data_IF_079534942709
#
_entry.id   IF_079534942709
#
_cell.length_a   1.000
_cell.length_b   1.000
_cell.length_c   1.000
_cell.angle_alpha   90.00
_cell.angle_beta   90.00
_cell.angle_gamma   90.00
#
_symmetry.space_group_name_H-M   'P 1'
#
loop_
_entity.id
_entity.type
_entity.pdbx_description
1 polymer ?
#
# COMPACT_ATOMS: atom_id res chain seq x y z
N UNK A 1 -3.98 18.13 43.63
CA UNK A 1 -2.82 17.06 43.30
C UNK A 1 -3.48 16.87 41.74
N UNK A 2 -3.23 17.46 40.15
CA UNK A 2 -3.98 16.90 39.09
C UNK A 2 -2.42 15.74 38.79
N UNK A 3 -3.10 14.05 39.04
CA UNK A 3 -2.57 13.47 37.91
C UNK A 3 -2.64 13.38 36.69
N UNK A 4 -2.02 14.63 36.21
CA UNK A 4 -1.98 14.31 34.73
C UNK A 4 -1.88 12.55 33.61
N UNK A 5 -2.61 11.75 33.93
CA UNK A 5 -2.22 10.65 33.20
C UNK A 5 -1.92 11.04 31.70
N UNK A 6 -0.74 11.00 31.25
CA UNK A 6 -0.30 10.61 29.67
C UNK A 6 -0.46 9.71 29.26
N UNK A 7 -2.28 9.47 28.62
CA UNK A 7 -2.09 8.67 27.60
C UNK A 7 -0.78 8.48 26.77
N UNK A 8 -0.13 7.44 26.30
CA UNK A 8 0.84 6.62 25.44
C UNK A 8 -0.23 7.24 23.97
N UNK A 9 0.55 8.11 23.42
CA UNK A 9 0.10 8.25 21.98
C UNK A 9 0.62 6.74 21.59
N UNK A 10 -0.36 5.94 21.04
CA UNK A 10 -0.64 4.65 20.17
C UNK A 10 -0.21 5.44 18.73
N UNK A 11 0.67 4.32 17.98
CA UNK A 11 0.48 5.12 16.45
C UNK A 11 -0.51 4.19 16.22
N UNK A 12 -1.61 5.21 15.68
CA UNK A 12 -3.02 5.16 15.33
C UNK A 12 -3.16 4.48 14.26
N UNK A 13 -2.74 3.60 13.84
CA UNK A 13 -2.69 2.74 12.94
C UNK A 13 -4.02 1.96 12.60
N UNK A 14 -4.53 2.43 13.61
CA UNK A 14 -6.16 0.96 13.73
C UNK A 14 -6.98 1.89 12.81
N UNK A 15 -7.76 1.33 11.90
CA UNK A 15 -9.21 2.32 11.60
C UNK A 15 -10.13 0.97 11.61
N UNK A 16 -11.43 0.87 11.34
CA UNK A 16 -12.46 0.11 11.20
C UNK A 16 -12.96 -0.33 9.66
N UNK A 17 -13.18 -1.08 9.32
CA UNK A 17 -13.45 -1.75 7.93
C UNK A 17 -14.78 -1.55 8.08
N UNK A 18 -15.63 0.03 7.38
CA UNK A 18 -16.53 -0.30 7.28
C UNK A 18 -17.42 -0.40 5.43
N UNK A 19 -15.80 -0.69 4.46
CA UNK A 19 -16.22 -0.44 2.80
C UNK A 19 -16.04 -1.31 2.28
N UNK A 20 -15.47 -2.62 2.69
CA UNK A 20 -15.34 -3.68 1.68
C UNK A 20 -15.53 -4.74 2.60
N UNK A 21 -15.38 -6.30 1.79
CA UNK A 21 -15.96 -7.42 2.06
C UNK A 21 -15.10 -8.48 1.91
N UNK A 22 -14.62 -9.60 2.45
CA UNK A 22 -13.96 -10.40 1.72
C UNK A 22 -14.81 -11.03 0.58
N UNK A 23 -14.08 -11.36 -0.44
CA UNK A 23 -14.68 -11.72 -1.54
C UNK A 23 -14.28 -10.88 -2.59
N UNK A 24 -14.61 -9.60 -2.46
CA UNK A 24 -14.25 -8.41 -3.14
C UNK A 24 -13.73 -8.33 -3.94
N UNK A 25 -14.06 -7.86 -5.69
CA UNK A 25 -13.46 -8.13 -6.81
C UNK A 25 -13.72 -6.97 -7.58
N UNK A 26 -12.66 -5.72 -7.80
CA UNK A 26 -13.04 -4.63 -8.51
C UNK A 26 -12.22 -4.43 -9.74
N UNK A 27 -12.53 -4.42 -10.62
CA UNK A 27 -11.93 -4.33 -12.10
C UNK A 27 -11.37 -2.92 -12.23
N UNK A 28 -10.57 -2.13 -13.15
CA UNK A 28 -9.98 -0.85 -13.35
C UNK A 28 -9.39 -0.88 -14.88
N UNK A 29 -9.84 -0.21 -15.58
CA UNK A 29 -9.08 0.45 -16.48
C UNK A 29 -8.19 1.39 -16.70
N UNK A 30 -6.95 1.03 -17.11
CA UNK A 30 -5.57 1.59 -16.69
C UNK A 30 -5.84 2.62 -18.62
N UNK A 31 -5.59 3.69 -18.12
CA UNK A 31 -5.95 5.04 -18.92
C UNK A 31 -4.27 5.64 -19.15
N UNK A 32 -3.58 5.84 -19.79
CA UNK A 32 -2.38 6.83 -20.23
C UNK A 32 -3.14 8.11 -20.70
N UNK A 33 -2.84 9.10 -20.20
CA UNK A 33 -3.12 10.86 -20.19
C UNK A 33 -1.40 11.20 -20.50
N UNK A 34 -1.34 11.85 -21.87
CA UNK A 34 -0.31 12.60 -22.36
C UNK A 34 -0.92 13.81 -22.91
N UNK A 35 -0.52 15.08 -22.23
CA UNK A 35 -1.33 16.26 -22.68
C UNK A 35 -2.83 15.82 -23.46
N UNK A 36 -3.32 16.11 -24.30
CA UNK A 36 -5.29 15.66 -25.12
C UNK A 36 -5.10 14.61 -25.00
N UNK A 37 -3.83 13.46 -25.05
CA UNK A 37 -4.60 11.83 -25.03
C UNK A 37 -4.91 11.31 -23.94
N UNK A 38 -5.94 10.89 -24.25
CA UNK A 38 -6.84 9.80 -22.98
C UNK A 38 -6.30 8.49 -23.87
N UNK A 39 -5.21 7.34 -23.18
CA UNK A 39 -5.52 6.19 -24.49
C UNK A 39 -5.45 5.31 -23.30
N UNK A 40 -6.19 4.01 -23.52
CA UNK A 40 -6.52 2.90 -22.29
C UNK A 40 -5.19 1.55 -23.05
N UNK A 41 -4.78 1.72 -21.81
CA UNK A 41 -3.11 0.95 -21.82
C UNK A 41 -2.97 -0.29 -21.20
N UNK A 42 -4.71 -0.62 -20.55
CA UNK A 42 -4.42 -1.69 -19.51
C UNK A 42 -5.49 -1.99 -19.05
N UNK A 43 -5.54 -3.18 -17.93
CA UNK A 43 -6.41 -3.53 -17.10
C UNK A 43 -5.80 -3.47 -15.74
N UNK A 44 -6.66 -3.13 -14.52
CA UNK A 44 -5.80 -3.52 -13.04
C UNK A 44 -7.80 -3.93 -12.55
N UNK A 45 -6.83 -5.45 -11.59
CA UNK A 45 -7.88 -5.87 -10.78
C UNK A 45 -7.42 -5.89 -9.82
N UNK A 46 -8.15 -5.66 -8.16
CA UNK A 46 -8.08 -5.11 -6.97
C UNK A 46 -9.28 -6.87 -6.52
N UNK A 47 -8.09 -7.75 -5.18
CA UNK A 47 -8.94 -8.33 -4.83
C UNK A 47 -9.02 -8.53 -3.55
N UNK A 48 -10.17 -8.35 -2.59
CA UNK A 48 -9.42 -8.64 -1.19
C UNK A 48 -10.47 -9.76 -0.15
N UNK A 49 -9.40 -10.53 0.20
CA UNK A 49 -10.10 -11.89 1.23
C UNK A 49 -9.78 -11.63 2.61
N UNK A 50 -10.91 -12.19 3.17
CA UNK A 50 -10.39 -12.33 4.91
C UNK A 50 -9.21 -13.93 5.38
N UNK A 51 -8.48 -13.96 5.76
CA UNK A 51 -6.69 -14.59 5.77
C UNK A 51 -6.61 -14.76 7.37
N UNK A 52 -6.14 -15.03 7.41
CA UNK A 52 -4.91 -14.60 8.82
C UNK A 52 -3.29 -14.68 8.43
N UNK A 53 -2.62 -13.58 8.99
CA UNK A 53 -1.58 -13.71 8.85
C UNK A 53 -0.66 -14.16 10.21
N UNK A 54 0.13 -14.82 10.29
CA UNK A 54 1.13 -15.27 11.47
C UNK A 54 -0.47 -15.79 12.64
N UNK A 55 -1.00 -16.88 11.85
CA UNK A 55 -2.20 -17.11 13.11
C UNK A 55 -3.38 -15.86 13.55
N UNK A 56 -3.32 -14.55 12.95
CA UNK A 56 -4.11 -13.71 13.48
C UNK A 56 -4.79 -13.55 12.22
N UNK A 57 -6.23 -12.98 12.44
CA UNK A 57 -7.15 -12.53 11.49
C UNK A 57 -6.72 -11.52 10.62
N UNK A 58 -6.47 -11.66 9.50
CA UNK A 58 -6.23 -10.43 8.17
C UNK A 58 -7.47 -10.12 7.27
N UNK A 59 -6.72 -9.03 6.74
CA UNK A 59 -6.84 -9.38 5.09
C UNK A 59 -6.07 -8.91 4.38
N UNK A 60 -6.35 -9.88 3.13
CA UNK A 60 -5.17 -10.09 1.87
C UNK A 60 -5.58 -8.97 0.36
N UNK A 61 -5.43 -8.04 0.22
CA UNK A 61 -5.50 -7.22 -0.74
C UNK A 61 -4.63 -7.39 -1.80
N UNK A 62 -4.71 -8.36 -2.62
CA UNK A 62 -3.59 -8.69 -4.43
C UNK A 62 -4.86 -7.65 -5.70
N UNK A 63 -3.66 -6.82 -6.10
CA UNK A 63 -3.92 -5.95 -7.25
C UNK A 63 -2.70 -6.33 -8.10
N UNK A 64 -3.58 -6.47 -9.36
CA UNK A 64 -2.90 -7.24 -10.58
C UNK A 64 -2.98 -6.44 -11.81
N UNK A 65 -1.92 -5.64 -11.95
CA UNK A 65 -1.86 -4.84 -13.53
C UNK A 65 -1.60 -5.63 -14.24
N UNK A 66 -1.98 -4.80 -15.98
CA UNK A 66 -1.36 -5.49 -17.08
C UNK A 66 -1.81 -4.67 -18.20
N UNK A 67 -0.68 -4.32 -18.82
CA UNK A 67 -0.88 -3.51 -19.54
C UNK A 67 -1.08 -4.36 -21.07
N UNK A 68 -2.11 -3.68 -22.14
CA UNK A 68 -2.29 -4.41 -23.12
C UNK A 68 -1.57 -4.88 -23.87
N UNK A 69 -1.84 -5.84 -25.06
CA UNK A 69 -0.70 -6.49 -25.81
C UNK A 69 -0.15 -5.40 -26.71
N UNK A 70 -1.13 -4.28 -27.29
CA UNK A 70 -0.77 -3.13 -28.14
C UNK A 70 0.74 -2.61 -27.18
N UNK A 71 0.68 -1.91 -26.16
CA UNK A 71 0.96 -1.38 -25.59
C UNK A 71 2.49 -2.15 -24.88
N UNK A 72 2.16 -3.58 -24.70
CA UNK A 72 3.53 -4.46 -24.37
C UNK A 72 4.77 -4.55 -25.51
N UNK A 73 3.96 -4.01 -27.00
CA UNK A 73 5.26 -3.95 -27.88
C UNK A 73 6.10 -2.73 -27.51
N UNK A 74 5.46 -1.42 -26.87
CA UNK A 74 6.41 -0.37 -26.42
C UNK A 74 6.87 -0.60 -25.67
N UNK A 75 5.66 -0.68 -24.16
CA UNK A 75 6.53 -1.05 -22.69
C UNK A 75 5.50 -2.38 -22.17
N UNK A 76 6.28 -3.13 -21.77
CA UNK A 76 5.60 -3.94 -20.82
C UNK A 76 5.44 -3.73 -19.71
N UNK A 77 4.13 -4.13 -19.16
CA UNK A 77 3.65 -3.77 -18.02
C UNK A 77 2.93 -5.26 -17.26
N UNK A 78 3.86 -5.54 -16.32
CA UNK A 78 2.82 -6.66 -15.26
C UNK A 78 3.29 -6.42 -13.57
N UNK A 79 3.14 -5.89 -12.88
CA UNK A 79 2.57 -5.92 -11.63
C UNK A 79 1.61 -6.15 -10.86
N UNK A 80 2.16 -6.68 -9.55
CA UNK A 80 1.71 -7.61 -8.62
C UNK A 80 1.99 -6.92 -7.28
N UNK A 81 1.05 -6.18 -6.88
CA UNK A 81 1.21 -5.79 -5.07
C UNK A 81 0.29 -7.00 -4.32
N UNK A 82 0.61 -7.40 -3.28
CA UNK A 82 0.14 -8.11 -2.33
C UNK A 82 -0.13 -7.14 -0.88
N UNK A 83 -0.77 -6.95 0.00
CA UNK A 83 -0.64 -6.25 1.02
C UNK A 83 -1.88 -7.46 2.14
N UNK A 84 -1.24 -6.87 3.21
CA UNK A 84 -1.56 -7.76 4.57
C UNK A 84 -1.92 -6.89 5.39
N UNK A 85 -2.84 -6.78 6.08
CA UNK A 85 -3.68 -5.65 7.05
C UNK A 85 -4.00 -6.35 8.04
N UNK A 86 -3.92 -5.78 9.35
CA UNK A 86 -4.56 -6.45 10.17
C UNK A 86 -6.42 -6.48 10.34
N UNK A 87 -7.19 -7.24 11.05
CA UNK A 87 -8.63 -6.72 11.30
C UNK A 87 -8.97 -5.31 11.38
N UNK A 88 -7.87 -4.70 11.48
CA UNK A 88 -7.88 -3.35 11.94
C UNK A 88 -7.31 -2.50 11.26
N UNK A 89 -7.32 -2.97 9.64
CA UNK A 89 -6.81 -2.43 8.97
C UNK A 89 -5.03 -1.49 9.19
N UNK A 90 -4.57 -2.31 10.43
CA UNK A 90 -2.42 -1.85 10.56
C UNK A 90 -2.18 -2.25 9.71
N UNK A 91 -0.99 -1.86 8.44
CA UNK A 91 -0.25 -2.12 7.65
C UNK A 91 0.51 -3.53 8.63
N UNK A 92 0.72 -4.67 7.83
CA UNK A 92 1.29 -6.07 8.64
C UNK A 92 2.63 -6.69 6.90
N UNK A 93 2.39 -6.38 5.75
CA UNK A 93 3.07 -7.01 5.20
C UNK A 93 2.60 -6.39 3.10
N UNK A 94 3.63 -5.63 2.73
CA UNK A 94 3.75 -5.66 1.67
C UNK A 94 4.48 -6.31 0.05
N UNK A 95 4.20 -6.70 -0.40
CA UNK A 95 4.88 -6.99 -1.85
C UNK A 95 4.73 -6.38 -3.21
N UNK A 96 5.34 -5.99 -3.75
CA UNK A 96 5.31 -5.13 -5.10
C UNK A 96 6.19 -6.14 -6.47
N UNK A 97 5.86 -7.33 -7.08
CA UNK A 97 6.67 -7.77 -7.98
C UNK A 97 6.55 -6.94 -9.37
N UNK A 98 6.99 -6.29 -9.82
CA UNK A 98 6.58 -5.12 -11.24
C UNK A 98 7.98 -5.74 -12.13
N UNK A 99 7.19 -5.91 -13.04
CA UNK A 99 7.68 -6.32 -14.55
C UNK A 99 7.83 -5.27 -15.49
N UNK A 100 8.70 -3.92 -15.74
CA UNK A 100 8.06 -2.96 -16.03
C UNK A 100 9.39 -2.71 -17.51
N UNK A 101 9.22 -2.98 -18.82
CA UNK A 101 9.85 -2.77 -19.72
C UNK A 101 10.90 -4.42 -19.79
N UNK A 102 12.21 -3.95 -19.40
CA UNK A 102 12.95 -4.81 -19.25
C UNK A 102 13.43 -5.43 -18.00
N UNK A 103 12.95 -4.64 -16.73
CA UNK A 103 12.92 -4.39 -15.32
C UNK A 103 12.17 -5.49 -14.46
N UNK A 104 12.83 -6.19 -13.87
CA UNK A 104 12.08 -7.12 -13.02
C UNK A 104 12.79 -6.84 -11.51
N UNK A 105 11.90 -6.66 -10.96
CA UNK A 105 12.37 -5.86 -9.71
C UNK A 105 10.99 -6.21 -8.17
N UNK A 106 11.55 -6.96 -7.39
CA UNK A 106 10.59 -7.29 -6.17
C UNK A 106 11.02 -6.22 -4.75
N UNK A 107 9.65 -5.37 -4.49
CA UNK A 107 9.97 -4.86 -2.72
C UNK A 107 9.16 -5.48 -1.59
N UNK A 108 9.79 -5.66 -0.89
CA UNK A 108 8.44 -5.59 0.27
C UNK A 108 9.23 -5.23 1.46
N UNK A 109 8.25 -5.21 2.32
CA UNK A 109 7.97 -4.48 3.42
C UNK A 109 7.51 -4.54 4.34
N UNK A 110 7.77 -4.88 5.82
CA UNK A 110 7.22 -5.62 6.91
C UNK A 110 7.19 -4.54 8.11
N UNK A 111 6.22 -4.55 8.48
CA UNK A 111 5.29 -3.41 9.34
C UNK A 111 5.27 -4.12 10.87
N UNK A 112 6.12 -3.30 11.68
CA UNK A 112 5.74 -3.61 13.61
C UNK A 112 5.46 -2.53 14.04
N UNK A 113 4.52 -3.00 15.34
CA UNK A 113 4.44 -1.64 16.24
C UNK A 113 4.62 -1.84 17.60
N UNK A 114 5.83 -0.83 18.45
CA UNK A 114 6.06 -1.26 19.60
C UNK A 114 6.21 -0.11 20.36
N UNK A 115 5.23 0.36 21.64
CA UNK A 115 5.66 1.46 22.38
C UNK A 115 4.82 2.88 21.41
N UNK A 116 3.95 2.84 20.83
CA UNK A 116 3.27 4.03 19.95
C UNK A 116 4.00 4.18 18.71
N UNK A 117 5.30 2.92 18.65
CA UNK A 117 5.91 3.30 17.24
C UNK A 117 5.75 2.56 16.19
N UNK A 118 5.53 3.03 14.93
CA UNK A 118 5.41 2.13 13.80
C UNK A 118 6.89 2.20 13.29
N UNK A 119 7.27 0.44 13.12
CA UNK A 119 8.78 0.39 12.03
C UNK A 119 8.55 -0.46 11.26
N UNK A 120 9.08 0.04 9.76
CA UNK A 120 8.65 -0.69 8.76
C UNK A 120 10.45 -1.01 8.09
N UNK A 121 11.16 -2.20 7.99
CA UNK A 121 11.40 -2.98 7.35
C UNK A 121 11.23 -3.23 6.00
N UNK A 122 12.61 -2.61 5.06
CA UNK A 122 11.99 -2.71 3.37
C UNK A 122 13.31 -3.37 2.96
N UNK A 123 13.18 -4.03 1.91
CA UNK A 123 14.05 -4.75 0.71
C UNK A 123 13.67 -4.70 -0.35
N UNK A 124 14.13 -4.30 -1.69
CA UNK A 124 14.52 -4.71 -2.90
C UNK A 124 15.68 -5.53 -3.09
N UNK A 125 14.64 -6.27 -4.09
CA UNK A 125 15.93 -7.17 -4.83
C UNK A 125 15.66 -7.12 -6.56
N UNK A 126 16.78 -7.34 -7.37
CA UNK A 126 16.48 -6.48 -8.58
C UNK A 126 16.86 -8.03 -9.27
N UNK A 127 15.52 -8.66 -10.00
CA UNK A 127 15.63 -9.73 -11.12
C UNK A 127 16.52 -9.66 -12.17
N UNK A 128 15.93 -8.66 -12.93
CA UNK A 128 16.54 -8.50 -13.81
C UNK A 128 16.37 -6.80 -14.21
N UNK A 129 17.96 -6.12 -14.31
CA UNK A 129 19.08 -7.05 -14.16
C UNK A 129 19.18 -6.87 -12.71
N UNK A 130 20.18 -8.71 -12.64
CA UNK A 130 20.78 -8.40 -10.95
C UNK A 130 21.44 -7.80 -10.89
N UNK A 131 21.10 -7.01 -8.84
CA UNK A 131 21.77 -6.23 -8.57
C UNK A 131 21.68 -6.86 -7.06
N UNK A 132 22.71 -6.40 -6.00
CA UNK A 132 23.02 -6.42 -4.84
C UNK A 132 21.32 -6.23 -4.20
N UNK A 133 20.67 -6.64 -3.54
CA UNK A 133 19.42 -6.42 -2.50
C UNK A 133 19.70 -4.96 -1.80
N UNK A 134 18.70 -4.16 -1.66
CA UNK A 134 18.53 -3.18 -0.51
C UNK A 134 18.16 -3.30 0.39
N UNK A 135 18.54 -2.92 1.71
CA UNK A 135 17.19 -3.20 2.69
C UNK A 135 17.70 -1.45 3.11
N UNK A 136 16.63 -1.44 4.10
CA UNK A 136 16.62 -0.58 5.04
C UNK A 136 15.46 -0.87 6.00
N UNK A 137 15.67 0.17 7.30
CA UNK A 137 14.55 0.27 8.33
C UNK A 137 14.25 1.72 8.50
N UNK A 138 12.91 2.23 8.85
CA UNK A 138 12.63 3.43 9.41
C UNK A 138 11.62 3.59 9.86
N UNK A 139 11.48 4.03 11.26
CA UNK A 139 10.50 4.25 12.16
C UNK A 139 9.56 5.34 12.27
N UNK A 140 8.32 6.01 12.55
CA UNK A 140 8.09 7.18 12.74
C UNK A 140 6.49 6.81 13.99
N UNK A 141 6.39 7.68 14.77
CA UNK A 141 5.49 8.13 15.89
C UNK A 141 4.35 7.94 14.61
N UNK A 142 3.75 8.27 13.95
CA UNK A 142 2.94 8.05 12.75
C UNK A 142 2.59 7.07 12.26
N UNK A 143 1.25 6.32 11.39
CA UNK A 143 1.34 5.27 11.13
C UNK A 143 1.89 5.64 9.59
N UNK A 144 2.90 4.49 9.29
CA UNK A 144 3.61 4.19 8.06
C UNK A 144 2.58 3.11 7.45
N UNK A 145 2.33 3.26 5.67
CA UNK A 145 1.86 2.44 4.68
C UNK A 145 2.53 2.40 3.98
N UNK A 146 1.85 1.53 3.42
CA UNK A 146 1.93 0.96 2.02
C UNK A 146 1.09 1.51 0.58
N UNK A 147 1.29 1.24 -0.42
CA UNK A 147 0.19 1.60 -1.46
C UNK A 147 -1.33 0.88 -1.79
N UNK A 148 -1.50 0.10 -0.78
CA UNK A 148 -2.76 -0.80 -0.72
C UNK A 148 -3.36 -0.62 0.37
N UNK A 149 -2.40 -0.99 1.88
CA UNK A 149 -2.72 -0.58 3.19
C UNK A 149 -3.66 1.38 3.69
N UNK A 150 -2.84 2.07 2.43
CA UNK A 150 -3.80 2.96 2.97
C UNK A 150 -4.84 3.31 2.00
N UNK A 151 -5.00 2.55 0.89
CA UNK A 151 -6.49 2.62 0.21
C UNK A 151 -7.22 1.65 0.69
N UNK A 152 -6.83 0.93 1.87
CA UNK A 152 -8.15 -0.14 2.37
C UNK A 152 -8.81 1.25 3.53
N UNK A 153 -7.38 1.46 3.90
CA UNK A 153 -7.78 2.74 5.33
C UNK A 153 -8.45 3.50 4.77
N UNK A 154 -7.95 4.47 3.61
CA UNK A 154 -8.99 5.48 2.94
C UNK A 154 -10.85 5.38 2.54
N UNK A 155 -10.73 4.48 1.89
CA UNK A 155 -12.14 3.98 1.56
C UNK A 155 -12.89 3.62 3.23
N UNK A 156 -12.15 3.80 4.03
CA UNK A 156 -12.93 3.51 5.22
C UNK A 156 -13.01 4.57 6.09
N UNK A 157 -12.55 5.76 5.20
CA UNK A 157 -13.26 6.75 6.32
C UNK A 157 -14.02 7.60 5.95
N UNK A 158 -14.88 8.09 6.99
CA UNK A 158 -16.21 8.70 7.22
C UNK A 158 -15.94 10.23 6.36
N UNK A 159 -16.14 10.60 5.28
CA UNK A 159 -16.28 11.66 4.73
C UNK A 159 -16.37 13.18 5.31
N UNK A 160 -17.43 13.00 6.73
CA UNK A 160 -18.04 13.61 7.25
C UNK A 160 -17.11 13.99 8.20
N UNK A 161 -16.04 13.40 8.47
CA UNK A 161 -14.64 13.52 9.47
C UNK A 161 -13.66 14.94 9.11
N UNK A 162 -13.80 15.12 7.18
CA UNK A 162 -13.01 15.59 6.85
C UNK A 162 -13.94 16.92 5.88
N UNK A 163 -12.96 18.21 5.21
CA UNK A 163 -13.29 18.84 4.89
C UNK A 163 -13.01 18.93 2.88
N UNK A 164 -13.75 19.28 2.21
CA UNK A 164 -13.61 19.60 1.18
C UNK A 164 -12.02 20.05 1.03
N UNK A 165 -10.93 19.37 -0.25
CA UNK A 165 -9.63 19.91 -0.03
C UNK A 165 -8.80 19.75 1.42
N UNK A 166 -9.07 19.25 2.06
CA UNK A 166 -8.11 18.59 3.28
C UNK A 166 -7.31 17.67 2.82
N UNK A 167 -6.07 17.66 3.32
CA UNK A 167 -4.93 17.54 2.91
C UNK A 167 -4.34 16.61 4.50
N UNK A 168 -4.25 15.13 4.11
CA UNK A 168 -3.73 13.89 5.05
C UNK A 168 -2.56 13.66 4.69
N UNK A 169 -1.06 13.75 5.27
CA UNK A 169 0.10 13.99 5.05
C UNK A 169 0.29 12.40 6.23
N UNK A 170 1.39 11.40 5.54
CA UNK A 170 1.51 10.56 5.99
C UNK A 170 2.67 9.66 5.23
N UNK A 171 3.56 9.12 6.10
CA UNK A 171 4.72 8.21 5.56
C UNK A 171 4.49 7.18 4.85
N UNK A 172 4.75 6.47 3.60
CA UNK A 172 4.81 5.66 2.95
C UNK A 172 5.51 4.73 2.15
N UNK A 173 5.83 3.40 2.78
CA UNK A 173 6.79 2.69 2.20
C UNK A 173 6.44 2.45 1.16
N UNK A 174 7.88 2.66 -0.02
CA UNK A 174 7.77 2.60 -1.61
C UNK A 174 8.55 1.37 -2.06
N UNK A 175 9.26 0.16 -0.82
CA UNK A 175 9.79 -0.60 -0.65
C UNK A 175 11.40 -0.75 -1.22
N UNK A 176 11.86 0.93 -0.96
CA UNK A 176 13.37 1.10 -1.06
C UNK A 176 13.27 2.08 0.06
N UNK A 177 12.18 3.60 0.07
CA UNK A 177 12.30 4.32 1.07
C UNK A 177 11.26 4.55 1.70
N UNK A 178 11.48 5.38 2.42
CA UNK A 178 9.89 6.33 3.17
C UNK A 178 9.70 7.56 2.65
N UNK A 179 8.75 7.83 1.94
CA UNK A 179 8.32 9.04 1.16
C UNK A 179 6.84 9.86 2.22
N UNK A 180 7.23 11.22 2.40
CA UNK A 180 5.94 11.92 3.30
C UNK A 180 4.93 12.02 1.10
N UNK A 181 3.75 10.98 1.86
CA UNK A 181 2.46 11.26 0.71
C UNK A 181 1.57 12.09 1.37
N UNK A 182 0.36 12.50 0.35
CA UNK A 182 -0.91 13.36 0.27
C UNK A 182 -1.79 12.73 -0.14
N UNK A 183 -3.22 12.41 0.84
CA UNK A 183 -4.70 11.86 0.57
C UNK A 183 -5.55 13.27 0.58
N UNK A 184 -5.79 13.41 -0.57
CA UNK A 184 -6.86 15.02 -0.53
C UNK A 184 -8.33 14.73 -1.09
#
# INVERSE_FOLDING_TARGET
LWLGGTMPVQAQCVAKNEAFQSGEHVMYDLYFNWKFIWKKVGLASLTTNGTTYHSKPAYRFNLLSAGSKKTDFFFKMRDTLTCYVSDKLEPLYFRKAAEEGKRYTVDEAWFSYNDGVATVKQKRTWHNPVREPQEMEYSDSRCIFDMLSILAQARSYDPRDYKVGEKILFPMATGRRVEEQTLI
#
